data_IF_732663227858
#
_entry.id   IF_732663227858
#
_cell.length_a   1.000
_cell.length_b   1.000
_cell.length_c   1.000
_cell.angle_alpha   90.00
_cell.angle_beta   90.00
_cell.angle_gamma   90.00
#
_symmetry.space_group_name_H-M   'P 1'
#
loop_
_entity.id
_entity.type
_entity.pdbx_description
1 polymer ?
#
# COMPACT_ATOMS: atom_id res chain seq x y z
N UNK A 1 1.97 -4.60 -14.28
CA UNK A 1 2.01 -4.60 -12.95
C UNK A 1 1.72 -6.06 -11.81
N UNK A 2 2.15 -6.64 -11.11
CA UNK A 2 2.03 -7.93 -10.67
C UNK A 2 0.93 -8.11 -10.34
N UNK A 3 0.49 -9.37 -10.36
CA UNK A 3 -1.28 -9.87 -10.12
C UNK A 3 -1.26 -9.70 -8.54
N UNK A 4 -0.85 -9.79 -7.75
CA UNK A 4 -0.84 -9.40 -6.11
C UNK A 4 -1.05 -7.81 -6.11
N UNK A 5 -0.22 -6.84 -6.60
CA UNK A 5 -0.40 -5.56 -6.69
C UNK A 5 -1.68 -5.11 -7.53
N UNK A 6 -2.31 -5.95 -8.47
CA UNK A 6 -3.62 -5.45 -8.87
C UNK A 6 -4.81 -5.77 -8.26
N UNK A 7 -4.98 -6.95 -7.87
CA UNK A 7 -6.25 -7.32 -6.48
C UNK A 7 -5.83 -6.25 -5.19
N UNK A 8 -4.77 -5.60 -4.99
CA UNK A 8 -4.82 -4.69 -3.60
C UNK A 8 -5.42 -3.62 -4.30
N UNK A 9 -4.97 -3.54 -5.80
CA UNK A 9 -5.74 -1.78 -5.90
C UNK A 9 -7.35 -1.98 -6.15
N UNK A 10 -8.12 -2.83 -6.63
CA UNK A 10 -9.17 -3.22 -6.64
C UNK A 10 -10.05 -3.49 -5.38
N UNK A 11 -9.42 -4.10 -4.61
CA UNK A 11 -9.90 -4.12 -3.01
C UNK A 11 -10.02 -2.66 -2.46
N UNK A 12 -8.92 -1.93 -2.37
CA UNK A 12 -8.58 -0.71 -1.89
C UNK A 12 -9.70 0.22 -2.32
N UNK A 13 -9.90 0.01 -3.52
CA UNK A 13 -10.84 0.74 -4.66
C UNK A 13 -12.86 0.79 -3.65
N UNK A 14 -12.78 -0.51 -2.70
CA UNK A 14 -14.19 -0.47 -2.32
C UNK A 14 -14.29 0.42 -1.01
N UNK A 15 -12.52 0.44 -0.69
CA UNK A 15 -12.48 1.70 0.57
C UNK A 15 -13.22 3.05 0.14
N UNK A 16 -13.92 4.02 0.82
CA UNK A 16 -14.52 5.11 0.93
C UNK A 16 -14.90 5.61 2.16
N UNK A 17 -14.51 6.50 1.71
CA UNK A 17 -14.60 8.11 3.22
C UNK A 17 -13.96 7.14 4.42
N UNK A 18 -12.87 6.72 3.91
CA UNK A 18 -11.57 5.96 5.21
C UNK A 18 -11.40 7.36 6.23
N UNK A 19 -11.03 8.42 5.76
CA UNK A 19 -10.51 9.87 6.63
C UNK A 19 -11.30 10.16 7.56
N UNK A 20 -12.94 10.85 6.75
CA UNK A 20 -14.19 11.05 7.53
C UNK A 20 -14.87 10.16 8.27
N UNK A 21 -15.20 8.87 8.36
CA UNK A 21 -15.76 8.12 8.77
C UNK A 21 -14.86 6.22 8.32
N UNK A 22 -13.91 6.29 9.41
CA UNK A 22 -13.34 4.85 9.92
C UNK A 22 -14.30 4.21 11.04
N UNK A 23 -14.55 3.13 10.62
CA UNK A 23 -15.39 2.06 10.83
C UNK A 23 -14.12 0.84 11.62
N UNK A 24 -14.26 0.28 12.44
CA UNK A 24 -13.33 -1.11 12.56
C UNK A 24 -13.23 -2.07 11.12
N UNK A 25 -14.45 -2.46 10.55
CA UNK A 25 -14.27 -3.29 9.48
C UNK A 25 -13.10 -2.78 8.20
N UNK A 26 -13.36 -1.36 8.12
CA UNK A 26 -12.17 -0.74 7.18
C UNK A 26 -11.11 -0.57 7.61
N UNK A 27 -10.47 -0.77 8.67
CA UNK A 27 -9.32 -0.29 9.66
C UNK A 27 -8.69 -1.63 9.54
N UNK A 28 -9.60 -3.03 9.62
CA UNK A 28 -8.88 -4.51 9.59
C UNK A 28 -8.57 -4.69 7.99
N UNK A 29 -9.51 -4.30 6.76
CA UNK A 29 -8.86 -4.26 5.65
C UNK A 29 -8.17 -3.55 4.99
N UNK A 30 -7.79 -1.80 5.51
CA UNK A 30 -6.65 -1.58 5.68
C UNK A 30 -5.51 -2.19 5.85
N UNK A 31 -5.54 -2.93 7.23
CA UNK A 31 -4.53 -3.70 7.51
C UNK A 31 -4.28 -4.63 6.96
N UNK A 32 -5.15 -5.90 6.52
CA UNK A 32 -4.48 -6.84 5.72
C UNK A 32 -4.31 -6.48 4.21
N UNK A 33 -4.70 -5.81 3.47
CA UNK A 33 -4.01 -4.50 1.95
C UNK A 33 -2.92 -4.37 2.55
N UNK A 34 -2.26 -3.35 3.36
CA UNK A 34 -1.07 -2.92 3.80
C UNK A 34 0.46 -4.26 3.83
N UNK A 35 -0.33 -5.04 4.87
CA UNK A 35 0.58 -6.29 4.81
C UNK A 35 0.69 -7.16 3.79
N UNK A 36 -0.26 -7.34 2.89
CA UNK A 36 -0.53 -8.16 1.90
C UNK A 36 0.32 -7.36 0.89
N UNK A 37 0.57 -5.84 0.37
CA UNK A 37 1.28 -4.80 -0.06
C UNK A 37 2.78 -5.26 0.02
N UNK A 38 2.89 -5.22 1.52
CA UNK A 38 4.48 -5.29 2.34
C UNK A 38 5.10 -6.34 1.72
N UNK A 39 4.11 -7.22 1.67
CA UNK A 39 4.64 -8.65 1.24
C UNK A 39 5.09 -9.24 -0.39
N UNK A 40 3.40 -8.61 -1.13
CA UNK A 40 3.86 -8.30 -2.22
C UNK A 40 4.66 -7.63 -2.94
N UNK A 41 4.87 -6.41 -2.33
CA UNK A 41 6.00 -5.28 -3.13
C UNK A 41 7.72 -5.85 -2.69
N UNK A 42 7.74 -6.54 -1.37
CA UNK A 42 9.18 -6.65 -1.06
C UNK A 42 9.23 -8.20 -1.95
N UNK A 43 8.53 -9.14 -2.23
CA UNK A 43 8.91 -10.25 -3.37
C UNK A 43 9.15 -10.02 -5.01
N UNK A 44 8.81 -8.95 -5.12
CA UNK A 44 8.90 -8.14 -6.75
C UNK A 44 10.20 -7.53 -6.24
N UNK A 45 11.67 -7.72 -6.54
CA UNK A 45 13.00 -6.88 -6.69
C UNK A 45 12.59 -5.72 -7.22
N UNK A 46 12.47 -4.69 -6.44
CA UNK A 46 12.06 -3.48 -6.18
C UNK A 46 13.14 -2.65 -7.38
N UNK A 47 13.70 -2.94 -7.63
CA UNK A 47 14.86 -2.66 -8.59
C UNK A 47 14.43 -2.14 -10.14
N UNK A 48 13.89 -3.01 -10.36
CA UNK A 48 13.13 -3.50 -11.59
C UNK A 48 11.37 -2.34 -11.67
N UNK A 49 11.22 -1.82 -10.70
CA UNK A 49 9.90 -1.14 -10.69
C UNK A 49 10.50 0.08 -10.73
N UNK A 50 9.31 1.30 -11.36
CA UNK A 50 9.70 2.55 -11.87
C UNK A 50 9.06 2.93 -10.65
N UNK A 51 8.82 2.86 -9.22
CA UNK A 51 8.03 3.73 -8.01
C UNK A 51 9.50 4.79 -7.73
N UNK A 52 8.87 5.53 -7.00
CA UNK A 52 9.54 6.78 -6.45
C UNK A 52 10.40 6.02 -5.23
N UNK A 53 11.71 6.23 -5.08
CA UNK A 53 12.56 5.54 -3.87
C UNK A 53 12.18 5.61 -2.95
N UNK A 54 11.70 6.91 -2.09
CA UNK A 54 10.80 7.03 -1.32
C UNK A 54 9.98 5.65 -0.59
N UNK A 55 9.23 5.76 -1.07
CA UNK A 55 8.17 3.94 -1.62
C UNK A 55 8.94 3.32 -1.16
N UNK A 56 10.07 2.94 -2.02
CA UNK A 56 10.65 1.23 -2.31
C UNK A 56 11.60 1.66 -0.75
N UNK A 57 11.96 2.84 -0.13
CA UNK A 57 12.90 2.46 1.00
C UNK A 57 11.74 2.46 2.19
N UNK A 58 10.65 2.79 2.29
CA UNK A 58 9.62 2.78 3.16
C UNK A 58 9.19 1.20 3.35
N UNK A 59 9.14 0.24 2.39
CA UNK A 59 8.41 -0.75 2.29
C UNK A 59 10.10 -1.33 3.03
N UNK A 60 11.34 -1.18 2.54
CA UNK A 60 12.26 -1.83 2.92
C UNK A 60 12.73 -2.24 4.26
N UNK A 61 12.69 -1.01 4.66
CA UNK A 61 12.75 -0.23 6.02
C UNK A 61 11.77 -0.75 7.34
N UNK A 62 10.65 -0.92 6.88
CA UNK A 62 9.61 -1.45 7.42
C UNK A 62 9.79 -3.06 7.75
N UNK A 63 9.89 -4.11 6.51
CA UNK A 63 10.38 -5.07 6.36
C UNK A 63 11.16 -5.74 7.21
N UNK A 64 12.41 -5.01 7.18
CA UNK A 64 13.92 -4.90 8.22
C UNK A 64 13.37 -4.39 9.36
N UNK A 65 12.54 -4.02 10.00
CA UNK A 65 11.89 -3.99 11.06
C UNK A 65 12.22 -2.54 11.78
N UNK A 66 12.82 -1.96 10.75
CA UNK A 66 13.14 -0.50 11.54
C UNK A 66 12.26 0.46 12.37
N UNK A 67 12.41 0.58 13.61
CA UNK A 67 11.82 1.26 14.78
C UNK A 67 10.86 2.17 14.30
N UNK A 68 11.78 3.19 13.12
CA UNK A 68 10.80 4.42 13.32
C UNK A 68 10.01 4.32 12.34
N UNK A 69 10.48 3.62 11.41
CA UNK A 69 9.32 3.44 10.16
C UNK A 69 8.23 2.33 10.50
N UNK A 70 8.49 0.97 11.31
CA UNK A 70 8.03 0.35 11.79
C UNK A 70 6.58 1.60 12.99
N UNK A 71 7.20 2.04 13.84
CA UNK A 71 6.40 3.04 14.30
C UNK A 71 5.25 3.81 13.75
N UNK A 72 5.64 4.45 12.63
CA UNK A 72 4.78 5.35 11.86
C UNK A 72 3.89 4.49 11.13
N UNK A 73 3.85 3.46 10.87
CA UNK A 73 3.20 2.31 10.11
C UNK A 73 2.05 1.38 11.26
N UNK A 74 2.28 2.18 12.88
CA UNK A 74 0.98 1.67 13.61
C UNK A 74 0.08 2.50 13.46
N UNK A 75 0.14 3.31 12.96
CA UNK A 75 -1.45 4.09 12.84
C UNK A 75 -1.83 4.05 11.68
N UNK A 76 -2.63 3.31 11.83
CA UNK A 76 -3.61 2.87 10.44
C UNK A 76 -3.84 3.81 9.05
N UNK A 77 -3.81 5.30 9.78
CA UNK A 77 -3.98 6.75 8.76
C UNK A 77 -3.10 6.44 7.84
N UNK A 78 -2.02 6.47 8.49
CA UNK A 78 -0.53 6.13 7.56
C UNK A 78 -0.33 4.97 6.61
N UNK A 79 -1.26 3.95 7.22
CA UNK A 79 -1.08 2.70 6.10
C UNK A 79 -2.28 3.20 5.20
N UNK A 80 -3.34 3.87 5.27
CA UNK A 80 -4.34 4.23 4.50
C UNK A 80 -3.91 4.82 3.53
N UNK A 81 -2.83 6.08 3.76
CA UNK A 81 -2.53 7.39 2.51
C UNK A 81 -1.54 6.68 2.09
N UNK A 82 -0.66 5.63 2.26
CA UNK A 82 0.82 4.55 1.88
C UNK A 82 -0.10 3.96 0.62
N UNK A 83 -1.19 3.21 1.11
CA UNK A 83 -1.95 2.33 -0.25
C UNK A 83 -2.53 3.62 -1.22
N UNK A 84 -3.34 4.71 -0.42
CA UNK A 84 -3.92 5.77 -1.49
C UNK A 84 -2.49 6.30 -2.42
N UNK A 85 -1.47 6.31 -1.84
CA UNK A 85 -0.46 6.95 -3.02
C UNK A 85 0.17 6.16 -4.01
N UNK A 86 -0.34 4.63 -3.67
CA UNK A 86 0.52 3.43 -4.46
C UNK A 86 -0.88 3.62 -5.31
N UNK A 87 -1.95 3.61 -4.76
CA UNK A 87 -3.33 3.22 -5.80
C UNK A 87 -3.21 4.52 -6.77
N UNK A 88 -3.11 5.38 -6.42
CA UNK A 88 -3.14 6.89 -7.32
C UNK A 88 -1.90 6.70 -8.28
N UNK A 89 -0.66 6.16 -7.63
CA UNK A 89 0.21 6.23 -8.49
C UNK A 89 0.47 5.37 -9.99
N UNK A 90 -0.36 4.13 -9.46
CA UNK A 90 -0.60 3.09 -10.38
C UNK A 90 -1.64 3.49 -11.39
N UNK A 91 -2.34 3.91 -11.05
CA UNK A 91 -3.79 4.87 -11.80
C UNK A 91 -3.01 5.78 -13.43
N UNK A 92 -1.92 6.79 -12.55
CA UNK A 92 -1.83 7.98 -13.22
C UNK A 92 -0.43 6.91 -14.24
N UNK A 93 -0.04 5.96 -13.76
CA UNK A 93 1.11 5.61 -14.73
C UNK A 93 0.27 4.48 -16.12
N UNK A 94 -0.69 4.79 -15.53
CA UNK A 94 -1.36 3.69 -16.55
C UNK A 94 -1.06 2.23 -16.17
N UNK A 95 -0.31 1.84 -15.23
CA UNK A 95 -0.10 0.40 -14.29
C UNK A 95 -0.78 -0.29 -14.19
N UNK A 96 -2.39 0.49 -13.92
CA UNK A 96 -3.58 -0.04 -13.24
C UNK A 96 -4.46 0.13 -14.33
N UNK A 97 -5.31 -0.59 -15.17
CA UNK A 97 -6.49 -0.59 -15.72
C UNK A 97 -7.77 -1.18 -15.38
N UNK A 98 -8.62 0.12 -14.97
CA UNK A 98 -9.99 -0.60 -14.34
C UNK A 98 -10.78 -1.42 -15.64
N UNK A 99 -10.85 -2.63 -15.61
CA UNK A 99 -11.03 -3.36 -17.04
C UNK A 99 -12.74 -3.48 -16.53
#
# INVERSE_FOLDING_TARGET
MHKCLIEICKEFETIHDFLTLPTKEKEELIESLFLDFMECFSSIKAEKLEYPKEFIDDVRLFNEGNFMVVRKFQDIQMRYLMLSDFYDYARLTKKYKKT
#
